data_IF_108404872948
#
_entry.id   IF_108404872948
#
_cell.length_a   1.000
_cell.length_b   1.000
_cell.length_c   1.000
_cell.angle_alpha   90.00
_cell.angle_beta   90.00
_cell.angle_gamma   90.00
#
_symmetry.space_group_name_H-M   'P 1'
#
loop_
_entity.id
_entity.type
_entity.pdbx_description
1 polymer ?
#
# COMPACT_ATOMS: atom_id res chain seq x y z
N UNK A 1 -32.61 28.60 8.99
CA UNK A 1 -31.52 27.85 9.08
C UNK A 1 -31.86 26.50 10.32
N UNK A 2 -32.84 27.17 11.90
CA UNK A 2 -33.13 26.74 12.61
C UNK A 2 -34.15 25.36 11.83
N UNK A 3 -35.03 25.56 10.69
CA UNK A 3 -35.70 24.10 9.79
C UNK A 3 -35.39 23.17 9.90
N UNK A 4 -34.02 23.38 8.93
CA UNK A 4 -33.08 22.47 8.49
C UNK A 4 -32.05 21.48 9.91
N UNK A 5 -32.00 22.50 10.93
CA UNK A 5 -31.39 21.76 11.80
C UNK A 5 -32.21 20.22 12.55
N UNK A 6 -33.67 21.06 13.07
CA UNK A 6 -34.26 20.44 13.85
C UNK A 6 -34.87 19.13 13.01
N UNK A 7 -34.97 19.02 11.60
CA UNK A 7 -35.17 18.06 10.70
C UNK A 7 -33.76 16.80 10.83
N UNK A 8 -32.56 17.43 11.43
CA UNK A 8 -31.65 16.78 11.00
C UNK A 8 -31.46 15.99 12.34
N UNK A 9 -31.80 16.64 13.54
CA UNK A 9 -31.76 15.93 15.05
C UNK A 9 -33.19 15.20 14.62
N UNK A 10 -33.86 15.21 13.84
CA UNK A 10 -35.11 14.50 14.37
C UNK A 10 -34.83 12.94 13.45
N UNK A 11 -33.66 13.46 12.45
CA UNK A 11 -33.67 11.94 11.53
C UNK A 11 -32.42 11.11 12.37
N UNK A 12 -31.61 11.51 13.03
CA UNK A 12 -30.48 11.24 13.80
C UNK A 12 -31.07 10.27 15.18
N UNK A 13 -32.06 10.25 15.75
CA UNK A 13 -32.94 10.23 16.63
C UNK A 13 -33.62 9.01 16.37
N UNK A 14 -34.43 8.70 14.86
CA UNK A 14 -34.62 7.77 14.21
C UNK A 14 -34.12 6.38 13.82
N UNK A 15 -32.45 6.97 13.34
CA UNK A 15 -31.73 6.41 13.57
C UNK A 15 -31.01 5.77 14.36
N UNK A 16 -30.99 5.95 15.47
CA UNK A 16 -30.47 5.27 16.90
C UNK A 16 -31.62 4.56 17.43
N UNK A 17 -32.63 4.81 17.48
CA UNK A 17 -33.82 4.31 17.63
C UNK A 17 -34.10 2.76 17.37
N UNK A 18 -33.54 2.95 15.36
CA UNK A 18 -33.55 1.95 14.39
C UNK A 18 -32.41 0.98 14.73
N UNK A 19 -30.87 1.14 15.29
CA UNK A 19 -29.95 0.49 15.95
C UNK A 19 -29.61 0.17 17.08
N UNK A 20 -30.89 0.65 18.07
CA UNK A 20 -31.27 -0.19 19.69
C UNK A 20 -32.24 -1.23 19.40
N UNK A 21 -33.26 -1.04 18.42
CA UNK A 21 -34.18 -1.78 18.31
C UNK A 21 -33.81 -2.98 17.17
N UNK A 22 -32.54 -3.10 16.82
CA UNK A 22 -31.98 -3.97 16.09
C UNK A 22 -30.91 -4.91 17.15
N UNK A 23 -30.77 -3.80 17.97
CA UNK A 23 -29.89 -4.80 18.81
C UNK A 23 -30.51 -5.39 20.11
N UNK A 24 -31.43 -5.25 20.24
CA UNK A 24 -32.06 -5.44 21.90
C UNK A 24 -33.39 -6.68 21.06
N UNK A 25 -33.70 -6.37 20.18
CA UNK A 25 -34.84 -7.75 19.79
C UNK A 25 -34.57 -8.60 19.49
N UNK A 26 -35.29 -10.42 19.85
CA UNK A 26 -35.17 -11.33 18.84
C UNK A 26 -34.89 -11.18 17.62
N UNK A 27 -34.00 -12.42 16.84
CA UNK A 27 -33.74 -12.63 15.67
C UNK A 27 -34.60 -12.45 14.71
N UNK A 28 -35.90 -12.95 15.14
CA UNK A 28 -36.47 -12.88 14.14
C UNK A 28 -37.27 -11.71 13.92
N UNK A 29 -37.58 -11.01 14.53
CA UNK A 29 -38.33 -9.26 14.54
C UNK A 29 -36.94 -8.73 13.95
N UNK A 30 -36.18 -8.65 14.54
CA UNK A 30 -34.49 -8.26 13.70
C UNK A 30 -34.78 -8.56 12.02
N UNK A 31 -35.00 -9.65 11.87
CA UNK A 31 -34.74 -10.68 10.25
C UNK A 31 -35.95 -9.42 9.67
N UNK A 32 -37.39 -9.05 9.82
CA UNK A 32 -38.57 -8.72 8.88
C UNK A 32 -38.22 -7.13 9.27
N UNK A 33 -37.31 -6.40 10.25
CA UNK A 33 -36.80 -5.07 10.25
C UNK A 33 -36.02 -5.15 8.97
N UNK A 34 -34.84 -5.66 8.76
CA UNK A 34 -34.18 -6.03 7.89
C UNK A 34 -34.97 -5.98 6.43
N UNK A 35 -35.83 -6.92 6.30
CA UNK A 35 -36.82 -7.31 5.10
C UNK A 35 -37.31 -5.44 4.78
N UNK A 36 -38.02 -5.48 5.73
CA UNK A 36 -38.67 -4.28 5.25
C UNK A 36 -37.74 -2.37 4.41
N UNK A 37 -36.83 -2.74 5.14
CA UNK A 37 -35.26 -1.79 5.03
C UNK A 37 -35.06 -2.04 3.19
N UNK A 38 -35.24 -3.38 2.81
CA UNK A 38 -34.38 -3.50 1.61
C UNK A 38 -35.72 -3.43 0.71
N UNK A 39 -37.47 -3.81 1.18
CA UNK A 39 -38.07 -3.01 0.45
C UNK A 39 -38.01 -1.53 -0.20
N UNK A 40 -37.45 -0.92 0.88
CA UNK A 40 -37.37 0.73 0.57
C UNK A 40 -38.67 1.57 1.63
N UNK A 41 -38.73 0.39 2.58
CA UNK A 41 -39.69 1.21 3.65
C UNK A 41 -38.85 2.76 4.41
N UNK A 42 -40.08 3.61 4.73
CA UNK A 42 -38.91 4.74 5.30
C UNK A 42 -38.95 4.32 6.72
N UNK A 43 -38.15 4.84 7.47
CA UNK A 43 -37.59 4.66 8.46
C UNK A 43 -38.73 4.54 9.85
N UNK A 44 -39.32 5.87 9.83
CA UNK A 44 -40.23 6.18 10.58
C UNK A 44 -41.26 4.99 11.30
N UNK A 45 -41.52 4.78 9.37
CA UNK A 45 -42.97 3.92 9.19
C UNK A 45 -42.39 1.95 9.68
N UNK A 46 -41.05 1.97 9.73
CA UNK A 46 -40.42 0.75 10.39
C UNK A 46 -40.36 0.63 11.43
N UNK A 47 -40.24 1.71 12.56
CA UNK A 47 -39.88 2.19 14.38
C UNK A 47 -41.35 1.88 14.70
N UNK A 48 -42.43 2.75 13.95
CA UNK A 48 -43.53 2.59 14.68
C UNK A 48 -44.81 1.50 14.64
N UNK A 49 -44.77 0.63 14.05
CA UNK A 49 -45.60 -0.50 13.57
C UNK A 49 -44.94 -1.77 14.35
N UNK A 50 -43.62 -1.61 15.34
CA UNK A 50 -43.48 -2.48 16.03
C UNK A 50 -44.20 -2.09 17.94
N UNK A 51 -44.33 -0.96 17.95
CA UNK A 51 -44.05 -0.77 19.53
C UNK A 51 -46.31 -0.97 19.55
N UNK A 52 -46.59 -1.39 18.41
CA UNK A 52 -48.02 -1.87 18.41
C UNK A 52 -47.93 -3.45 18.25
N UNK A 53 -47.09 -3.92 17.83
CA UNK A 53 -47.30 -5.40 17.11
C UNK A 53 -46.65 -6.11 18.39
N UNK A 54 -46.41 -5.88 19.80
CA UNK A 54 -45.58 -6.76 20.64
C UNK A 54 -47.34 -7.34 21.41
N UNK A 55 -48.67 -7.51 21.31
CA UNK A 55 -49.32 -8.15 21.69
C UNK A 55 -49.95 -8.99 21.16
N UNK A 56 -49.84 -9.61 19.80
CA UNK A 56 -50.51 -10.16 18.69
C UNK A 56 -49.76 -11.60 18.46
N UNK A 57 -48.65 -11.86 18.82
CA UNK A 57 -47.56 -12.97 18.36
C UNK A 57 -48.23 -14.16 19.34
N UNK A 58 -48.67 -13.91 20.35
CA UNK A 58 -48.62 -14.95 21.61
C UNK A 58 -50.13 -15.80 20.77
N UNK A 59 -50.02 -16.00 19.79
CA UNK A 59 -51.83 -16.86 19.90
C UNK A 59 -51.46 -18.12 18.47
N UNK A 60 -50.69 -17.98 17.75
CA UNK A 60 -49.95 -18.83 16.79
C UNK A 60 -48.77 -19.63 17.07
N UNK A 61 -49.14 -20.31 17.71
CA UNK A 61 -48.55 -22.01 17.63
C UNK A 61 -49.28 -23.06 17.14
N UNK A 62 -48.92 -23.98 16.54
CA UNK A 62 -49.38 -25.47 16.34
C UNK A 62 -47.92 -26.21 16.60
N UNK A 63 -47.85 -26.94 18.09
CA UNK A 63 -47.04 -28.35 18.26
C UNK A 63 -47.30 -29.22 17.48
N UNK A 64 -45.76 -30.11 17.71
CA UNK A 64 -46.36 -31.68 17.60
C UNK A 64 -46.03 -32.09 16.24
N UNK A 65 -44.99 -33.61 16.24
CA UNK A 65 -44.00 -34.53 17.08
C UNK A 65 -43.35 -35.41 15.94
N UNK A 66 -42.41 -36.33 16.52
CA UNK A 66 -42.12 -37.39 16.44
C UNK A 66 -40.15 -37.67 15.75
N UNK A 67 -39.76 -38.13 16.39
CA UNK A 67 -38.59 -39.04 16.71
C UNK A 67 -38.15 -39.81 15.72
N UNK A 68 -37.09 -40.53 15.76
CA UNK A 68 -35.67 -41.05 15.80
C UNK A 68 -34.97 -42.12 14.78
N UNK A 69 -33.79 -42.11 14.55
CA UNK A 69 -32.90 -42.87 14.47
C UNK A 69 -31.84 -43.01 13.56
N UNK A 70 -30.26 -42.79 14.25
CA UNK A 70 -29.26 -43.45 14.81
C UNK A 70 -28.80 -44.34 13.29
N UNK A 71 -27.21 -43.88 12.77
CA UNK A 71 -26.50 -45.54 12.71
C UNK A 71 -24.85 -44.79 13.25
N UNK A 72 -24.20 -45.78 13.49
CA UNK A 72 -22.96 -45.59 14.67
C UNK A 72 -21.71 -45.95 13.40
N UNK A 73 -20.29 -45.34 14.36
CA UNK A 73 -19.51 -45.84 13.98
C UNK A 73 -18.51 -45.09 14.20
N UNK A 74 -17.04 -45.52 15.42
CA UNK A 74 -16.89 -46.32 16.24
C UNK A 74 -15.48 -45.89 16.69
N UNK A 75 -15.05 -46.20 17.91
CA UNK A 75 -13.36 -45.85 18.40
C UNK A 75 -12.24 -45.84 18.30
N UNK A 76 -11.52 -44.82 19.40
CA UNK A 76 -11.34 -45.28 20.16
C UNK A 76 -10.15 -44.62 20.83
N UNK A 77 -10.30 -43.55 22.23
CA UNK A 77 -9.81 -43.85 23.24
C UNK A 77 -8.28 -44.29 23.03
N UNK A 78 -7.28 -43.17 23.82
CA UNK A 78 -6.34 -43.41 24.65
C UNK A 78 -6.13 -42.08 25.83
N UNK A 79 -6.17 -41.99 27.21
CA UNK A 79 -6.14 -40.50 28.10
C UNK A 79 -5.20 -41.44 29.13
N UNK A 80 -4.92 -40.67 30.33
CA UNK A 80 -3.59 -39.47 29.93
C UNK A 80 -2.90 -40.14 31.34
N UNK A 81 -1.68 -38.72 31.23
CA UNK A 81 -1.35 -38.55 33.23
C UNK A 81 0.04 -37.65 33.13
N UNK A 82 0.17 -36.83 34.04
CA UNK A 82 0.65 -37.10 35.18
C UNK A 82 1.79 -35.72 35.04
N UNK A 83 2.16 -34.72 35.25
CA UNK A 83 2.26 -33.61 37.01
C UNK A 83 2.98 -34.33 37.44
N UNK A 84 3.90 -33.21 37.63
CA UNK A 84 5.03 -33.06 38.30
C UNK A 84 4.98 -31.56 39.19
N UNK A 85 5.44 -31.10 40.24
CA UNK A 85 5.33 -29.81 40.74
C UNK A 85 6.85 -29.64 42.21
N UNK A 86 7.11 -28.06 42.35
CA UNK A 86 7.72 -27.84 43.36
C UNK A 86 9.18 -26.86 42.73
N UNK A 87 9.65 -25.90 42.93
CA UNK A 87 9.14 -25.16 44.07
C UNK A 87 10.08 -23.25 43.95
N UNK A 88 9.40 -22.45 44.58
CA UNK A 88 10.16 -21.07 44.93
C UNK A 88 11.54 -20.28 43.74
N UNK A 89 11.30 -19.13 43.08
CA UNK A 89 11.79 -18.16 43.89
C UNK A 89 11.69 -16.60 43.03
N UNK A 90 11.43 -15.32 43.95
CA UNK A 90 10.32 -15.02 43.19
C UNK A 90 11.57 -13.52 42.06
N UNK A 91 10.75 -13.87 41.11
CA UNK A 91 11.01 -12.75 39.92
C UNK A 91 10.16 -12.21 38.98
N UNK A 92 9.98 -11.18 38.70
CA UNK A 92 9.69 -10.02 37.85
C UNK A 92 7.92 -10.31 37.65
N UNK A 93 7.17 -9.48 37.34
CA UNK A 93 5.43 -9.96 37.00
C UNK A 93 6.24 -9.48 34.96
N UNK A 94 6.05 -10.66 34.46
CA UNK A 94 5.47 -11.23 33.10
C UNK A 94 4.79 -10.37 32.31
N UNK A 95 5.94 -9.60 31.15
CA UNK A 95 5.12 -9.03 30.18
C UNK A 95 3.83 -9.55 29.61
N UNK A 96 3.77 -10.77 29.70
CA UNK A 96 2.37 -10.87 28.96
C UNK A 96 0.94 -10.39 28.96
N UNK A 97 0.72 -9.84 29.86
CA UNK A 97 -0.51 -8.99 30.86
C UNK A 97 -1.30 -7.90 29.77
N UNK A 98 0.17 -7.19 29.03
CA UNK A 98 -0.18 -5.64 28.65
C UNK A 98 -0.72 -6.19 26.91
N UNK A 99 -0.50 -7.24 26.40
CA UNK A 99 -1.43 -7.39 25.20
C UNK A 99 -2.49 -7.68 25.07
N UNK A 100 -3.07 -8.43 26.00
CA UNK A 100 -4.46 -8.21 26.57
C UNK A 100 -5.23 -7.46 26.55
N UNK A 101 -4.74 -5.77 26.80
CA UNK A 101 -6.33 -4.78 26.31
C UNK A 101 -5.64 -3.72 25.46
N UNK A 102 -5.53 -4.74 24.08
CA UNK A 102 -6.23 -3.80 23.13
C UNK A 102 -6.93 -4.83 21.93
N UNK A 103 -7.90 -4.30 22.53
CA UNK A 103 -9.42 -4.90 21.70
C UNK A 103 -9.16 -4.39 20.55
N UNK A 104 -8.71 -4.68 19.03
CA UNK A 104 -8.89 -4.43 18.24
C UNK A 104 -10.36 -4.91 17.51
N UNK A 105 -11.02 -4.25 17.21
CA UNK A 105 -12.19 -4.25 16.42
C UNK A 105 -12.29 -5.39 16.21
N UNK A 106 -13.70 -6.37 16.03
CA UNK A 106 -14.04 -7.61 15.61
C UNK A 106 -13.80 -8.02 14.20
N UNK A 107 -13.10 -6.78 13.13
CA UNK A 107 -13.01 -7.36 11.52
C UNK A 107 -11.46 -7.11 11.26
N UNK A 108 -10.75 -7.01 12.54
CA UNK A 108 -9.59 -7.32 12.24
C UNK A 108 -8.81 -9.15 12.96
N UNK A 109 -9.77 -9.97 12.74
CA UNK A 109 -9.09 -11.65 13.38
C UNK A 109 -8.50 -11.71 11.86
N UNK A 110 -6.86 -12.66 12.24
CA UNK A 110 -6.34 -13.23 11.00
C UNK A 110 -7.33 -13.58 9.75
N UNK A 111 -8.31 -14.64 10.41
CA UNK A 111 -9.52 -15.69 9.60
C UNK A 111 -10.04 -14.82 8.69
N UNK A 112 -9.84 -13.65 8.61
CA UNK A 112 -11.30 -12.53 8.21
C UNK A 112 -10.57 -11.63 7.48
N UNK A 113 -9.68 -11.78 7.18
CA UNK A 113 -8.81 -10.60 6.18
C UNK A 113 -9.13 -11.00 5.07
N UNK A 114 -9.73 -10.01 4.32
CA UNK A 114 -10.22 -10.11 2.73
C UNK A 114 -9.18 -10.97 1.79
N UNK A 115 -8.12 -10.79 1.99
CA UNK A 115 -6.65 -11.52 1.77
C UNK A 115 -7.04 -13.11 0.86
N UNK A 116 -7.97 -13.63 2.43
CA UNK A 116 -7.85 -15.32 2.41
C UNK A 116 -8.29 -15.90 1.30
N UNK A 117 -9.20 -14.94 0.03
CA UNK A 117 -10.13 -15.65 -0.87
C UNK A 117 -9.15 -15.42 -2.29
N UNK A 118 -8.32 -14.10 -2.09
CA UNK A 118 -7.54 -13.50 -2.87
C UNK A 118 -5.89 -13.92 -2.98
N UNK A 119 -5.22 -15.00 -1.58
CA UNK A 119 -4.17 -15.63 -1.74
C UNK A 119 -3.58 -16.46 -2.44
N UNK A 120 -4.74 -16.74 -3.19
CA UNK A 120 -4.32 -18.44 -4.33
C UNK A 120 -5.02 -17.31 -5.78
N UNK A 121 -4.80 -16.66 -5.66
CA UNK A 121 -5.63 -16.04 -6.84
C UNK A 121 -4.19 -14.89 -7.48
N UNK A 122 -3.25 -14.42 -6.97
CA UNK A 122 -2.17 -13.97 -7.00
C UNK A 122 -1.51 -14.57 -8.30
N UNK A 123 -1.69 -15.79 -8.08
CA UNK A 123 -0.87 -17.27 -9.23
C UNK A 123 -2.31 -17.30 -10.36
N UNK A 124 -3.48 -17.35 -9.78
CA UNK A 124 -4.60 -18.07 -11.14
C UNK A 124 -4.60 -17.25 -12.59
N UNK A 125 -4.40 -15.85 -12.20
CA UNK A 125 -4.73 -14.89 -13.45
C UNK A 125 -3.35 -14.20 -13.80
N UNK A 126 -2.48 -14.08 -13.32
CA UNK A 126 -1.44 -13.55 -13.95
C UNK A 126 -0.86 -14.34 -14.81
N UNK A 127 -0.63 -13.56 -16.31
CA UNK A 127 -0.06 -14.21 -17.31
C UNK A 127 1.30 -13.89 -17.17
N UNK A 128 1.88 -15.10 -17.20
CA UNK A 128 3.70 -15.79 -16.64
C UNK A 128 4.34 -14.97 -17.36
N UNK A 129 3.86 -13.94 -18.53
CA UNK A 129 5.26 -12.49 -18.89
C UNK A 129 3.86 -11.44 -19.52
N UNK A 130 3.49 -10.72 -18.59
CA UNK A 130 3.08 -9.20 -19.07
C UNK A 130 4.51 -8.72 -19.65
N UNK A 131 3.86 -8.18 -20.73
CA UNK A 131 4.88 -7.52 -21.36
C UNK A 131 4.26 -6.14 -21.60
N UNK A 132 4.62 -4.94 -21.31
CA UNK A 132 4.37 -4.16 -21.87
C UNK A 132 4.88 -3.05 -22.70
N UNK A 133 4.47 -3.51 -24.25
CA UNK A 133 5.48 -3.14 -25.59
C UNK A 133 4.62 -1.36 -25.66
N UNK A 134 5.29 -0.37 -25.98
CA UNK A 134 4.43 0.56 -26.53
C UNK A 134 5.32 0.88 -28.34
N UNK A 135 4.76 0.90 -29.23
CA UNK A 135 5.28 0.79 -30.52
C UNK A 135 6.38 2.30 -30.49
N UNK A 136 7.64 2.16 -30.41
CA UNK A 136 8.65 3.29 -30.86
C UNK A 136 8.66 3.85 -29.36
N UNK A 137 8.40 3.23 -28.55
CA UNK A 137 9.01 3.59 -27.52
C UNK A 137 10.18 2.61 -26.67
N UNK A 138 11.65 3.20 -26.78
CA UNK A 138 12.44 2.29 -26.62
C UNK A 138 13.44 3.38 -25.90
N UNK A 139 13.76 3.65 -24.98
CA UNK A 139 14.95 4.23 -24.59
C UNK A 139 16.04 4.20 -24.13
N UNK A 140 17.28 4.47 -24.37
CA UNK A 140 18.70 4.21 -24.48
C UNK A 140 19.34 4.23 -22.86
N UNK A 141 18.39 3.33 -22.13
CA UNK A 141 18.46 3.09 -20.84
C UNK A 141 20.04 2.10 -20.53
N UNK A 142 20.06 1.42 -21.57
CA UNK A 142 21.34 0.35 -21.68
C UNK A 142 22.94 1.48 -21.01
N UNK A 143 22.77 2.44 -21.34
CA UNK A 143 24.14 3.60 -21.12
C UNK A 143 24.32 3.98 -19.66
N UNK A 144 23.01 3.71 -18.79
CA UNK A 144 23.17 4.18 -17.98
C UNK A 144 23.02 3.15 -16.62
N UNK A 145 23.42 1.67 -17.08
CA UNK A 145 23.49 0.58 -16.25
C UNK A 145 24.45 -0.62 -16.17
N UNK A 146 25.20 -0.89 -16.01
CA UNK A 146 25.76 -2.35 -15.93
C UNK A 146 25.25 -3.69 -16.43
N UNK A 147 23.81 -3.57 -15.43
CA UNK A 147 23.13 -5.08 -15.60
C UNK A 147 22.89 -5.62 -16.86
N UNK A 148 22.09 -4.74 -17.77
CA UNK A 148 21.30 -5.30 -18.89
C UNK A 148 21.50 -4.13 -19.96
N UNK A 149 22.28 -5.07 -21.43
CA UNK A 149 21.88 -3.74 -22.23
C UNK A 149 21.10 -3.95 -23.56
N UNK A 150 19.79 -4.98 -23.03
CA UNK A 150 18.33 -4.51 -23.60
C UNK A 150 18.00 -3.79 -23.10
N UNK A 151 17.80 -2.67 -23.85
CA UNK A 151 16.61 -1.48 -24.05
C UNK A 151 15.25 -1.30 -24.19
N UNK A 152 15.06 -2.88 -24.72
CA UNK A 152 13.36 -3.23 -24.65
C UNK A 152 12.65 -4.11 -23.86
N UNK A 153 13.64 -4.62 -22.96
CA UNK A 153 13.37 -4.95 -21.58
C UNK A 153 13.49 -3.77 -20.95
N UNK A 154 15.15 -2.90 -20.73
CA UNK A 154 14.72 -1.50 -19.57
C UNK A 154 13.51 -0.64 -19.98
N UNK A 155 12.96 -0.64 -20.59
CA UNK A 155 11.81 0.54 -21.19
C UNK A 155 10.57 -0.46 -21.04
N UNK A 156 10.21 -1.78 -21.46
CA UNK A 156 9.57 -2.25 -20.20
C UNK A 156 9.37 -2.14 -18.92
N UNK A 157 10.59 -2.45 -17.93
CA UNK A 157 10.29 -1.94 -16.38
C UNK A 157 9.95 -0.43 -16.37
N UNK A 158 10.60 0.19 -16.94
CA UNK A 158 10.37 1.93 -17.11
C UNK A 158 9.02 2.27 -16.88
N UNK A 159 8.32 1.18 -18.02
CA UNK A 159 6.58 1.47 -18.18
C UNK A 159 5.96 0.71 -17.38
N UNK A 160 6.65 -0.14 -16.54
CA UNK A 160 5.57 -0.60 -15.55
C UNK A 160 5.87 0.08 -14.59
N UNK A 161 6.59 0.55 -14.04
CA UNK A 161 6.84 1.80 -13.45
C UNK A 161 6.24 3.03 -13.01
N UNK A 162 5.84 3.78 -14.51
CA UNK A 162 4.63 4.91 -14.89
C UNK A 162 3.47 4.51 -14.87
N UNK A 163 3.33 3.34 -14.99
CA UNK A 163 2.28 2.43 -14.86
C UNK A 163 1.51 2.18 -13.38
N UNK A 164 2.43 1.54 -12.33
CA UNK A 164 1.69 1.00 -10.87
C UNK A 164 2.25 1.71 -10.10
N UNK A 165 3.36 2.39 -9.94
CA UNK A 165 4.13 3.16 -8.56
C UNK A 165 3.15 4.60 -9.13
N UNK A 166 2.86 4.52 -7.41
CA UNK A 166 1.91 5.84 -6.97
C UNK A 166 2.52 6.55 -6.08
N UNK A 167 3.65 6.20 -5.69
CA UNK A 167 4.89 6.72 -4.43
C UNK A 167 6.01 7.26 -4.81
N UNK A 168 6.71 7.02 -5.61
CA UNK A 168 7.80 7.13 -6.29
C UNK A 168 7.47 8.19 -7.52
N UNK A 169 6.15 8.28 -8.41
CA UNK A 169 6.14 8.80 -9.37
C UNK A 169 6.05 10.39 -9.02
N UNK A 170 5.78 10.64 -7.39
CA UNK A 170 5.42 11.75 -6.97
C UNK A 170 6.37 12.50 -7.08
N UNK A 171 7.91 12.13 -6.68
CA UNK A 171 9.11 12.65 -6.55
C UNK A 171 9.76 12.73 -7.56
N UNK A 172 9.45 12.24 -8.62
CA UNK A 172 9.86 11.85 -10.16
C UNK A 172 9.21 12.77 -10.82
N UNK A 173 9.46 13.96 -11.84
CA UNK A 173 8.80 13.99 -12.79
C UNK A 173 9.41 13.56 -14.57
N UNK A 174 8.27 12.55 -14.88
CA UNK A 174 8.85 11.61 -16.25
C UNK A 174 8.94 12.34 -16.68
N UNK A 175 8.85 13.62 -17.63
CA UNK A 175 8.87 14.10 -18.60
C UNK A 175 10.91 15.16 -18.66
N UNK A 176 10.96 15.24 -17.49
CA UNK A 176 12.14 16.04 -17.11
C UNK A 176 13.31 14.90 -17.10
N UNK A 177 12.90 13.55 -16.18
CA UNK A 177 13.89 12.37 -16.40
C UNK A 177 14.00 11.86 -17.84
N UNK A 178 12.94 11.61 -18.49
CA UNK A 178 13.37 11.05 -19.95
C UNK A 178 13.93 12.07 -20.69
N UNK A 179 13.85 13.35 -20.86
CA UNK A 179 14.14 14.24 -21.41
C UNK A 179 16.24 14.42 -21.35
N UNK A 180 16.15 14.27 -19.97
CA UNK A 180 17.45 13.98 -19.22
C UNK A 180 18.35 12.41 -19.72
N UNK A 181 17.66 11.51 -19.78
CA UNK A 181 18.10 10.38 -19.71
C UNK A 181 18.31 10.05 -21.23
N UNK A 182 17.60 10.61 -22.22
CA UNK A 182 18.12 10.91 -23.63
C UNK A 182 19.21 11.58 -24.31
N UNK A 183 19.16 13.06 -23.08
CA UNK A 183 20.16 14.17 -23.39
C UNK A 183 21.66 14.15 -23.00
N UNK A 184 21.49 13.79 -21.48
CA UNK A 184 22.82 13.92 -20.96
C UNK A 184 23.37 12.07 -20.97
N UNK A 185 25.08 12.74 -20.83
CA UNK A 185 25.69 11.89 -21.17
C UNK A 185 26.36 10.98 -19.65
N UNK A 186 26.26 9.58 -19.18
CA UNK A 186 26.35 9.08 -17.49
C UNK A 186 27.35 9.45 -17.31
N UNK A 187 28.31 9.69 -17.87
CA UNK A 187 29.67 9.60 -17.55
C UNK A 187 30.83 11.35 -17.25
N UNK A 188 29.37 12.05 -17.75
CA UNK A 188 29.61 13.44 -17.41
C UNK A 188 29.51 13.81 -15.97
N UNK A 189 31.01 14.48 -15.53
CA UNK A 189 30.56 15.25 -14.29
C UNK A 189 29.67 16.14 -13.47
N UNK A 190 28.74 15.91 -13.03
CA UNK A 190 27.95 17.08 -12.33
C UNK A 190 28.48 18.44 -12.03
N UNK A 191 28.01 19.08 -13.03
CA UNK A 191 28.77 20.77 -12.78
C UNK A 191 28.11 21.20 -11.72
N UNK A 192 28.63 22.22 -10.80
CA UNK A 192 28.32 23.04 -9.48
C UNK A 192 27.05 23.32 -9.85
N UNK A 193 26.00 23.71 -9.24
CA UNK A 193 24.60 24.08 -9.21
C UNK A 193 24.24 23.84 -10.70
N UNK A 194 23.97 22.63 -11.46
CA UNK A 194 23.75 22.16 -12.45
C UNK A 194 22.24 21.42 -11.63
N UNK A 195 21.22 21.49 -12.15
CA UNK A 195 19.66 20.30 -11.90
C UNK A 195 19.81 19.68 -12.90
N UNK A 196 20.03 18.26 -12.38
CA UNK A 196 19.57 17.31 -13.29
C UNK A 196 18.99 16.16 -12.72
N UNK A 197 17.84 15.94 -13.97
CA UNK A 197 16.83 14.70 -13.35
C UNK A 197 17.26 13.35 -13.58
N UNK A 198 18.24 13.03 -14.37
CA UNK A 198 18.91 12.02 -14.01
C UNK A 198 20.23 11.41 -13.87
N UNK A 199 20.26 10.26 -13.21
CA UNK A 199 21.60 10.06 -12.86
C UNK A 199 21.63 8.36 -13.05
N UNK A 200 23.25 7.88 -13.32
CA UNK A 200 22.68 6.38 -13.21
C UNK A 200 22.52 5.67 -12.11
N UNK A 201 22.99 6.25 -10.67
CA UNK A 201 22.06 5.49 -9.46
C UNK A 201 20.29 5.98 -9.63
N UNK A 202 19.84 6.70 -9.87
CA UNK A 202 18.37 6.82 -9.98
C UNK A 202 17.76 5.87 -10.99
N UNK A 203 18.50 5.87 -12.26
CA UNK A 203 18.17 5.31 -13.03
C UNK A 203 17.84 3.53 -12.56
N UNK A 204 19.17 3.11 -11.90
CA UNK A 204 19.22 1.71 -11.41
C UNK A 204 17.88 1.52 -10.34
N UNK A 205 18.04 2.39 -9.64
CA UNK A 205 16.90 2.45 -8.51
C UNK A 205 15.29 2.56 -8.87
N UNK A 206 15.19 3.20 -9.83
CA UNK A 206 14.12 2.93 -10.68
C UNK A 206 13.70 2.31 -11.08
N UNK A 207 14.76 1.12 -11.96
CA UNK A 207 14.26 -0.41 -12.26
C UNK A 207 14.58 -1.43 -11.17
N UNK A 208 15.06 -1.06 -10.51
CA UNK A 208 14.99 -2.05 -8.72
C UNK A 208 13.43 -1.97 -8.63
N UNK A 209 12.90 -1.00 -8.80
CA UNK A 209 11.32 -0.95 -7.90
C UNK A 209 10.50 -0.77 -9.46
N UNK A 210 10.79 -0.77 -10.46
CA UNK A 210 9.93 -1.65 -11.75
C UNK A 210 10.11 -3.00 -11.88
N UNK A 211 10.95 -3.42 -11.04
CA UNK A 211 11.24 -5.30 -10.87
C UNK A 211 10.04 -5.86 -10.14
N UNK A 212 9.63 -4.91 -9.19
CA UNK A 212 8.47 -5.38 -8.43
C UNK A 212 7.39 -5.72 -8.81
N UNK A 213 6.93 -4.98 -9.81
CA UNK A 213 5.68 -5.29 -10.49
C UNK A 213 5.75 -5.94 -11.83
N UNK A 214 6.54 -7.12 -12.03
CA UNK A 214 7.14 -7.79 -13.13
C UNK A 214 7.54 -9.15 -12.49
N UNK A 215 6.61 -10.64 -13.18
CA UNK A 215 6.97 -12.00 -12.67
C UNK A 215 8.00 -12.65 -13.68
N UNK A 216 8.39 -11.77 -14.64
CA UNK A 216 9.77 -12.14 -15.68
C UNK A 216 10.73 -12.76 -15.23
N UNK A 217 11.37 -13.91 -15.22
CA UNK A 217 12.16 -14.10 -14.30
C UNK A 217 13.39 -13.88 -14.82
N UNK A 218 13.65 -13.40 -15.56
CA UNK A 218 15.05 -12.31 -16.07
C UNK A 218 15.40 -11.37 -15.14
N UNK A 219 14.13 -10.79 -14.14
CA UNK A 219 15.18 -10.00 -13.24
C UNK A 219 15.07 -10.20 -12.37
N UNK A 220 14.81 -11.41 -11.94
CA UNK A 220 15.30 -12.11 -10.32
C UNK A 220 16.72 -12.56 -10.16
N UNK A 221 17.40 -12.30 -9.32
CA UNK A 221 18.54 -12.71 -9.14
C UNK A 221 18.79 -14.39 -9.10
N UNK A 222 17.80 -15.13 -8.17
CA UNK A 222 17.95 -16.17 -8.02
C UNK A 222 16.05 -16.80 -8.68
N UNK A 223 16.45 -17.85 -9.30
CA UNK A 223 15.32 -18.19 -10.10
C UNK A 223 14.18 -18.98 -8.96
N UNK A 224 13.17 -18.33 -8.98
CA UNK A 224 11.74 -18.88 -8.33
C UNK A 224 12.10 -18.73 -6.84
N UNK A 225 12.92 -17.23 -6.37
CA UNK A 225 12.67 -16.71 -5.53
C UNK A 225 12.18 -15.07 -5.86
N UNK A 226 11.09 -14.70 -5.02
CA UNK A 226 9.93 -13.32 -5.71
C UNK A 226 10.95 -12.70 -5.01
N UNK A 227 11.82 -12.71 -3.68
CA UNK A 227 12.67 -11.89 -2.74
C UNK A 227 13.66 -10.86 -3.30
N UNK A 228 14.29 -12.11 -4.59
CA UNK A 228 15.09 -11.62 -5.45
C UNK A 228 15.26 -10.70 -6.57
N UNK A 229 13.87 -10.43 -6.90
CA UNK A 229 13.27 -9.80 -7.63
C UNK A 229 13.75 -8.33 -8.06
N UNK A 230 14.51 -7.92 -8.66
CA UNK A 230 15.36 -6.42 -8.82
C UNK A 230 16.62 -6.66 -8.32
N UNK A 231 17.27 -7.35 -7.75
CA UNK A 231 18.31 -7.24 -6.72
C UNK A 231 19.84 -6.95 -7.09
N UNK A 232 19.24 -7.40 -8.40
CA UNK A 232 21.07 -6.91 -9.25
C UNK A 232 20.56 -5.16 -9.63
N UNK A 233 19.67 -4.98 -9.97
CA UNK A 233 19.70 -3.64 -10.07
C UNK A 233 20.07 -2.70 -9.09
N UNK A 234 19.54 -2.67 -7.64
CA UNK A 234 19.50 -2.80 -6.37
C UNK A 234 20.88 -2.57 -5.52
N UNK A 235 21.47 -3.61 -5.98
CA UNK A 235 22.76 -3.87 -6.00
C UNK A 235 23.73 -2.86 -6.88
N UNK A 236 24.02 -2.74 -7.78
CA UNK A 236 24.49 -1.64 -8.89
C UNK A 236 23.98 0.02 -8.17
N UNK A 237 22.51 -0.12 -7.89
CA UNK A 237 22.30 1.48 -7.24
C UNK A 237 22.90 2.10 -5.60
N UNK A 238 23.17 0.35 -5.01
CA UNK A 238 23.99 0.69 -3.86
C UNK A 238 25.45 1.52 -4.12
N UNK A 239 26.12 0.41 -5.56
CA UNK A 239 27.29 0.37 -5.60
C UNK A 239 27.32 2.24 -6.46
N UNK A 240 26.50 2.45 -7.11
CA UNK A 240 26.58 3.84 -7.55
C UNK A 240 26.57 5.02 -6.58
N UNK A 241 25.30 4.59 -5.44
CA UNK A 241 25.22 5.79 -4.90
C UNK A 241 26.66 6.15 -3.61
N UNK A 242 27.61 5.23 -3.86
CA UNK A 242 29.30 5.82 -3.05
C UNK A 242 29.58 6.20 -3.64
N UNK A 243 29.52 6.60 -5.29
CA UNK A 243 30.09 6.99 -6.17
C UNK A 243 29.46 8.42 -6.56
N UNK A 244 28.06 9.09 -6.36
CA UNK A 244 27.05 9.79 -6.84
C UNK A 244 26.89 10.54 -5.92
N UNK A 245 27.08 10.33 -4.50
CA UNK A 245 26.65 10.87 -3.30
C UNK A 245 27.28 11.69 -2.95
N UNK A 246 28.11 12.66 -3.20
CA UNK A 246 29.29 14.06 -2.73
C UNK A 246 28.76 15.31 -2.45
N UNK A 247 27.76 15.47 -3.24
CA UNK A 247 27.02 16.97 -3.32
C UNK A 247 25.73 16.58 -3.51
N UNK A 248 24.99 17.78 -2.90
CA UNK A 248 23.59 18.01 -3.40
C UNK A 248 22.79 17.73 -4.25
N UNK A 249 22.16 16.42 -4.68
CA UNK A 249 21.82 16.29 -6.45
C UNK A 249 20.82 15.38 -5.77
N UNK A 250 19.18 16.28 -6.79
CA UNK A 250 17.86 15.84 -6.90
C UNK A 250 17.90 14.36 -7.08
N UNK A 251 19.03 13.72 -8.30
CA UNK A 251 18.65 12.31 -8.49
C UNK A 251 19.18 11.04 -7.35
N UNK A 252 20.05 12.25 -6.65
CA UNK A 252 20.67 10.89 -5.77
C UNK A 252 19.29 11.11 -4.37
N UNK A 253 18.84 12.22 -3.45
CA UNK A 253 17.78 12.33 -2.90
C UNK A 253 16.57 11.50 -3.48
N UNK A 254 16.17 11.63 -4.78
CA UNK A 254 15.19 11.11 -5.61
C UNK A 254 15.26 9.40 -5.31
N UNK A 255 16.48 8.97 -5.92
CA UNK A 255 17.34 7.49 -6.24
C UNK A 255 17.10 7.06 -4.26
N UNK A 256 17.08 7.75 -3.68
CA UNK A 256 17.65 7.09 -2.03
C UNK A 256 16.25 6.77 -1.25
N UNK A 257 15.19 7.93 -1.73
CA UNK A 257 13.38 7.60 -1.84
C UNK A 257 13.10 6.32 -2.05
N UNK A 258 13.80 6.17 -3.47
CA UNK A 258 13.10 4.64 -4.22
C UNK A 258 13.69 3.53 -3.48
N UNK A 259 14.73 3.52 -3.06
CA UNK A 259 15.56 2.51 -2.46
C UNK A 259 15.14 2.24 -1.19
N UNK A 260 14.84 3.28 -0.67
CA UNK A 260 13.64 2.95 0.80
C UNK A 260 12.62 2.07 0.62
N UNK A 261 11.80 2.57 -0.28
CA UNK A 261 10.39 1.42 -1.15
C UNK A 261 11.28 0.43 -1.59
N UNK A 262 12.14 -0.07 -2.16
CA UNK A 262 12.13 -1.15 -2.94
C UNK A 262 13.02 -1.66 -1.59
N UNK A 263 13.89 -1.71 -0.30
CA UNK A 263 13.74 -2.43 0.79
C UNK A 263 12.47 -2.60 1.44
N UNK A 264 11.62 -1.58 1.72
CA UNK A 264 10.77 -1.87 2.32
C UNK A 264 9.81 -2.87 1.94
N UNK A 265 9.82 -3.05 0.53
CA UNK A 265 8.99 -4.19 0.03
C UNK A 265 9.87 -5.29 -0.11
N UNK A 266 10.91 -5.60 -0.71
CA UNK A 266 11.52 -7.05 -0.67
C UNK A 266 12.55 -7.05 -0.14
N UNK A 267 13.34 -6.14 0.92
CA UNK A 267 14.34 -5.95 1.52
C UNK A 267 14.03 -6.05 3.17
N UNK A 268 15.12 -5.32 3.87
CA UNK A 268 14.72 -5.15 5.26
C UNK A 268 14.47 -3.82 6.38
N UNK A 269 14.11 -3.95 6.62
CA UNK A 269 13.35 -2.24 7.59
C UNK A 269 14.39 -1.90 8.23
N UNK A 270 15.71 -2.20 8.49
CA UNK A 270 16.47 -1.58 8.77
C UNK A 270 17.30 -0.20 7.59
N UNK A 271 17.50 -1.27 7.11
CA UNK A 271 17.65 -0.65 5.57
C UNK A 271 17.29 0.09 4.91
N UNK A 272 15.85 -0.28 4.87
CA UNK A 272 15.08 1.17 4.03
C UNK A 272 14.60 2.27 5.44
N UNK A 273 14.70 1.94 6.64
CA UNK A 273 15.05 3.35 7.33
C UNK A 273 16.21 4.51 7.16
N UNK A 274 17.37 3.50 6.86
CA UNK A 274 18.73 4.00 6.58
C UNK A 274 18.75 5.06 5.48
N UNK A 275 18.06 4.22 3.99
CA UNK A 275 17.91 4.84 3.19
C UNK A 275 16.82 6.02 3.57
N UNK A 276 15.94 6.05 4.10
CA UNK A 276 15.15 7.00 4.29
C UNK A 276 15.90 8.30 4.79
N UNK A 277 16.42 8.02 6.23
CA UNK A 277 17.25 9.26 6.80
C UNK A 277 18.03 9.55 6.20
N UNK A 278 18.82 8.72 4.64
CA UNK A 278 19.64 9.23 4.50
C UNK A 278 18.92 10.15 3.16
N UNK A 279 17.72 10.01 2.73
CA UNK A 279 17.15 11.00 1.70
C UNK A 279 16.87 12.31 2.23
N UNK A 280 16.20 11.92 3.26
CA UNK A 280 15.50 13.68 4.73
C UNK A 280 17.06 14.27 4.44
N UNK A 281 18.41 13.81 4.69
CA UNK A 281 19.39 14.54 4.88
C UNK A 281 20.22 15.04 3.43
N UNK A 282 19.53 14.58 2.41
CA UNK A 282 20.00 14.88 1.09
C UNK A 282 19.12 16.02 0.25
N UNK A 283 17.35 16.19 0.77
CA UNK A 283 16.78 16.47 0.15
C UNK A 283 16.50 17.81 1.27
N UNK A 284 16.78 17.59 2.29
CA UNK A 284 17.35 19.05 2.86
C UNK A 284 18.30 20.11 2.38
N UNK A 285 19.36 19.00 2.36
CA UNK A 285 20.87 20.04 1.91
C UNK A 285 20.40 20.54 0.23
N UNK A 286 19.68 20.16 -0.33
CA UNK A 286 19.17 21.17 -1.55
C UNK A 286 18.31 22.18 -1.29
N UNK A 287 17.87 22.63 -0.26
CA UNK A 287 17.12 23.87 -0.34
C UNK A 287 16.36 24.12 -1.33
N UNK A 288 15.41 23.38 -1.81
CA UNK A 288 14.95 23.36 -2.78
C UNK A 288 13.57 24.58 -3.18
N UNK A 289 13.50 25.15 -1.79
CA UNK A 289 12.86 26.29 -1.73
C UNK A 289 13.57 27.82 -2.05
N UNK A 290 14.90 27.81 -1.75
CA UNK A 290 15.82 28.65 -2.37
C UNK A 290 16.02 29.17 -3.57
N UNK A 291 15.74 28.14 -4.60
CA UNK A 291 15.76 27.48 -5.91
C UNK A 291 14.74 28.56 -6.51
N UNK A 292 15.46 29.49 -7.19
CA UNK A 292 14.90 30.58 -7.82
C UNK A 292 14.31 29.97 -9.12
N UNK A 293 13.36 29.71 -9.00
CA UNK A 293 12.11 29.27 -9.74
C UNK A 293 11.18 30.45 -10.62
N UNK A 294 11.82 31.04 -12.04
CA UNK A 294 11.37 31.98 -12.67
C UNK A 294 10.29 31.17 -13.63
N UNK A 295 9.23 31.39 -13.60
CA UNK A 295 8.35 31.18 -14.63
C UNK A 295 8.06 32.14 -15.51
N UNK A 296 8.45 33.30 -15.57
CA UNK A 296 8.02 34.22 -16.36
C UNK A 296 8.71 34.22 -17.74
N UNK A 297 7.86 34.00 -18.75
CA UNK A 297 8.10 33.89 -20.08
C UNK A 297 9.43 34.95 -20.86
N UNK A 298 9.27 36.11 -20.18
CA UNK A 298 10.02 36.82 -20.98
C UNK A 298 11.70 37.05 -19.89
N UNK A 299 11.91 36.21 -19.22
CA UNK A 299 13.19 36.31 -18.59
C UNK A 299 13.47 34.98 -18.10
N UNK A 300 12.66 33.28 -18.07
CA UNK A 300 12.94 32.29 -18.58
C UNK A 300 13.08 31.59 -19.35
N UNK A 301 13.99 30.88 -20.17
CA UNK A 301 13.78 29.59 -21.07
C UNK A 301 11.89 28.69 -21.44
N UNK A 302 12.29 28.00 -21.82
CA UNK A 302 10.96 27.47 -22.12
C UNK A 302 11.59 26.10 -21.18
N UNK A 303 12.91 25.19 -21.39
CA UNK A 303 13.19 24.09 -20.02
C UNK A 303 13.69 24.79 -18.65
N UNK A 304 14.16 26.11 -18.34
CA UNK A 304 13.55 26.91 -17.08
C UNK A 304 12.35 26.91 -16.32
N UNK A 305 11.25 26.92 -17.05
CA UNK A 305 9.82 27.22 -16.82
C UNK A 305 9.05 25.71 -16.61
N UNK A 306 9.90 24.77 -17.29
CA UNK A 306 9.15 23.17 -16.67
C UNK A 306 10.01 22.75 -15.77
N UNK A 307 11.43 23.03 -15.64
CA UNK A 307 12.04 22.61 -14.53
C UNK A 307 11.47 23.34 -12.93
N UNK A 308 11.31 24.66 -13.14
CA UNK A 308 10.41 25.35 -11.86
C UNK A 308 8.91 24.72 -11.77
N UNK A 309 8.02 24.24 -12.68
CA UNK A 309 7.21 23.27 -12.49
C UNK A 309 6.85 21.44 -11.93
N UNK A 310 7.91 21.85 -12.64
CA UNK A 310 8.60 19.74 -11.90
C UNK A 310 9.16 19.76 -10.45
N UNK A 311 10.17 20.89 -10.42
CA UNK A 311 10.63 21.15 -8.90
C UNK A 311 9.67 21.26 -7.74
N UNK A 312 8.26 22.10 -8.32
CA UNK A 312 7.32 22.35 -7.57
C UNK A 312 6.51 21.25 -7.15
N UNK A 313 6.06 20.05 -7.72
CA UNK A 313 5.58 18.97 -7.65
C UNK A 313 6.70 18.37 -6.98
N UNK A 314 7.46 18.18 -6.99
CA UNK A 314 8.71 17.22 -6.62
C UNK A 314 8.83 17.69 -4.98
N UNK A 315 8.92 18.86 -4.40
CA UNK A 315 8.73 19.58 -3.78
C UNK A 315 7.28 18.80 -2.59
N UNK A 316 6.30 18.98 -3.00
CA UNK A 316 5.31 18.49 -2.42
C UNK A 316 5.27 16.65 -2.74
N UNK A 317 5.93 16.33 -3.54
CA UNK A 317 6.26 14.64 -3.48
C UNK A 317 7.06 13.89 -1.96
N UNK A 318 7.80 14.86 -2.20
CA UNK A 318 8.84 14.49 -0.57
C UNK A 318 8.30 15.18 0.44
N UNK A 319 7.45 16.21 0.79
CA UNK A 319 6.69 16.40 1.96
C UNK A 319 6.28 15.06 2.06
N UNK A 320 5.14 14.11 0.88
CA UNK A 320 4.43 13.06 1.39
C UNK A 320 5.32 11.66 2.27
N UNK A 321 6.99 11.90 1.45
CA UNK A 321 7.77 11.20 2.46
C UNK A 321 8.46 11.55 3.71
N UNK A 322 8.10 12.23 3.96
CA UNK A 322 8.44 13.19 5.53
C UNK A 322 7.34 13.09 6.53
#
# INVERSE_FOLDING_TARGET
MQRKNDLLEERIVDHENLYDSLKTRQPEEAQEILRRIRAGKDIKSVTENFQEGGLLLQLTSPTASHAPLSTSSGATSSNPLARNTETGSPGFPDFTEVYDLMRCFRYEHPEYIFENSWRDTQHRYAENSIFVDLPGYTLPISRWTTVSNDDTLLSHLLLLFWTWDTIGNRVIDRTMFEEDLKTLNPNTPNQPNELRFCSPFLVNALLAVSCVYTTNQATFLLPNDPNTRGQTFAREAARLLLLEDTSPSLAVAQGLALMNTYEAALGNGETALSYHSHMQARYLALRLDDVRRSTDAAIAGARQRREAHALSCISWGFYVWD
#
